data_IF_815284771735
#
_entry.id   IF_815284771735
#
_cell.length_a   1.000
_cell.length_b   1.000
_cell.length_c   1.000
_cell.angle_alpha   90.00
_cell.angle_beta   90.00
_cell.angle_gamma   90.00
#
_symmetry.space_group_name_H-M   'P 1'
#
loop_
_entity.id
_entity.type
_entity.pdbx_description
1 polymer ?
#
# COMPACT_ATOMS: atom_id res chain seq x y z
N UNK A 1 -4.31 38.74 -10.79
CA UNK A 1 -5.05 37.84 -9.27
C UNK A 1 -4.31 37.33 -9.11
N UNK A 2 -3.22 38.01 -8.02
CA UNK A 2 -2.40 37.06 -7.16
C UNK A 2 -2.86 36.20 -5.98
N UNK A 3 -2.66 35.07 -6.09
CA UNK A 3 -3.49 34.49 -5.05
C UNK A 3 -2.55 34.85 -3.73
N UNK A 4 -3.15 35.91 -2.87
CA UNK A 4 -2.23 36.54 -1.66
C UNK A 4 -2.03 34.75 -1.12
N UNK A 5 -0.72 35.19 -0.62
CA UNK A 5 -0.24 34.30 0.22
C UNK A 5 0.80 32.99 -1.02
N UNK A 6 0.58 32.94 -2.31
CA UNK A 6 1.60 31.99 -3.02
C UNK A 6 2.75 31.97 -2.57
N UNK A 7 3.17 33.31 -2.65
CA UNK A 7 5.00 33.66 -2.34
C UNK A 7 4.66 33.38 -0.53
N UNK A 8 3.97 33.39 -0.01
CA UNK A 8 4.19 33.36 1.45
C UNK A 8 4.57 31.73 1.67
N UNK A 9 3.49 30.83 0.38
CA UNK A 9 3.05 29.36 0.57
C UNK A 9 5.07 29.11 -0.11
N UNK A 10 5.30 29.29 -1.12
CA UNK A 10 7.06 29.50 -1.50
C UNK A 10 8.03 29.59 -0.68
N UNK A 11 8.23 30.60 -0.15
CA UNK A 11 8.75 30.91 1.00
C UNK A 11 9.21 29.74 2.36
N UNK A 12 7.38 29.28 2.75
CA UNK A 12 7.41 28.56 3.69
C UNK A 12 7.86 27.17 3.51
N UNK A 13 7.97 26.89 2.00
CA UNK A 13 8.45 25.50 1.63
C UNK A 13 9.90 25.48 1.61
N UNK A 14 10.31 26.70 1.09
CA UNK A 14 12.05 26.77 0.85
C UNK A 14 12.26 26.41 2.24
N UNK A 15 11.72 27.14 3.38
CA UNK A 15 12.40 27.34 4.71
C UNK A 15 12.05 25.70 5.32
N UNK A 16 10.76 25.13 5.08
CA UNK A 16 10.54 23.71 5.26
C UNK A 16 11.66 22.89 4.86
N UNK A 17 12.14 23.02 3.62
CA UNK A 17 13.02 22.35 2.80
C UNK A 17 14.77 22.62 3.74
N UNK A 18 14.79 24.05 3.84
CA UNK A 18 16.05 24.26 4.97
C UNK A 18 16.05 23.47 6.16
N UNK A 19 14.76 23.59 6.90
CA UNK A 19 14.94 23.23 8.10
C UNK A 19 15.51 21.54 7.83
N UNK A 20 14.60 20.66 7.17
CA UNK A 20 15.33 19.36 6.84
C UNK A 20 16.18 19.12 6.64
N UNK A 21 17.48 20.11 5.69
CA UNK A 21 18.61 20.16 5.32
C UNK A 21 19.36 20.05 6.45
N UNK A 22 19.08 20.23 7.57
CA UNK A 22 19.63 20.67 8.54
C UNK A 22 19.15 19.41 9.96
N UNK A 23 18.25 18.99 9.95
CA UNK A 23 17.70 18.16 10.69
C UNK A 23 17.81 16.66 10.53
N UNK A 24 17.27 15.88 11.28
CA UNK A 24 16.98 14.28 11.25
C UNK A 24 15.87 14.20 10.97
N UNK A 25 14.82 13.73 10.72
CA UNK A 25 13.51 13.51 10.46
C UNK A 25 13.54 12.14 10.83
N UNK A 26 12.77 12.04 11.65
CA UNK A 26 12.61 11.00 13.00
C UNK A 26 11.53 9.59 12.69
N UNK A 27 10.91 10.35 11.37
CA UNK A 27 9.79 9.91 10.83
C UNK A 27 9.91 8.67 9.62
N UNK A 28 10.36 7.18 10.38
CA UNK A 28 11.15 6.06 9.55
C UNK A 28 10.28 6.19 8.03
N UNK A 29 9.19 6.38 7.82
CA UNK A 29 8.09 6.14 6.78
C UNK A 29 8.47 7.24 5.72
N UNK A 30 9.25 8.87 5.97
CA UNK A 30 9.31 9.56 5.19
C UNK A 30 10.81 9.27 4.51
N UNK A 31 10.45 9.84 3.24
CA UNK A 31 11.68 9.75 2.30
C UNK A 31 12.16 10.89 1.43
N UNK A 32 13.03 10.74 0.44
CA UNK A 32 13.34 12.12 -0.29
C UNK A 32 13.05 11.57 -1.79
N UNK A 33 11.83 12.54 -2.76
CA UNK A 33 12.60 12.11 -4.13
C UNK A 33 13.79 12.49 -4.83
N UNK A 34 13.98 11.73 -5.82
CA UNK A 34 15.49 12.35 -6.36
C UNK A 34 14.95 13.47 -7.48
N UNK A 35 15.80 14.27 -7.73
CA UNK A 35 15.69 15.71 -8.47
C UNK A 35 15.46 15.02 -9.45
N UNK A 36 14.89 13.59 -10.19
CA UNK A 36 14.38 13.17 -11.62
C UNK A 36 13.09 13.01 -11.71
N UNK A 37 12.79 12.31 -10.25
CA UNK A 37 11.73 12.00 -9.91
C UNK A 37 10.89 13.09 -10.20
N UNK A 38 11.72 14.58 -9.02
CA UNK A 38 10.54 15.67 -9.12
C UNK A 38 10.46 16.37 -9.95
N UNK A 39 11.55 16.48 -10.88
CA UNK A 39 10.91 16.76 -12.45
C UNK A 39 10.32 15.99 -13.14
N UNK A 40 9.59 14.93 -13.29
CA UNK A 40 9.00 14.23 -14.03
C UNK A 40 7.36 14.67 -13.52
N UNK A 41 7.61 15.16 -11.99
CA UNK A 41 6.22 15.07 -11.36
C UNK A 41 6.18 16.80 -11.56
N UNK A 42 6.97 17.89 -11.86
CA UNK A 42 6.40 19.08 -12.26
C UNK A 42 6.14 19.23 -13.52
N UNK A 43 5.43 18.69 -13.80
CA UNK A 43 4.17 19.15 -15.24
C UNK A 43 2.96 19.36 -15.25
N UNK A 44 2.62 19.82 -16.15
CA UNK A 44 1.29 20.57 -16.97
C UNK A 44 -0.17 19.19 -16.77
N UNK A 45 1.12 18.15 -17.10
CA UNK A 45 -0.26 16.65 -16.61
C UNK A 45 -1.21 16.77 -15.59
N UNK A 46 -0.36 17.06 -14.16
CA UNK A 46 -1.14 17.82 -12.95
C UNK A 46 -2.77 18.20 -13.62
N UNK A 47 -2.98 19.04 -14.65
CA UNK A 47 -4.37 20.00 -14.53
C UNK A 47 -5.14 18.77 -15.55
N UNK A 48 -4.44 17.53 -16.01
CA UNK A 48 -5.18 16.86 -17.44
C UNK A 48 -6.08 15.69 -17.03
N UNK A 49 -7.08 15.71 -17.80
CA UNK A 49 -7.73 14.32 -17.41
C UNK A 49 -7.66 13.07 -18.05
N UNK A 50 -7.27 11.73 -17.46
CA UNK A 50 -7.04 10.62 -18.24
C UNK A 50 -7.68 9.84 -17.33
N UNK A 51 -8.89 9.93 -17.61
CA UNK A 51 -9.91 8.55 -16.82
C UNK A 51 -9.99 7.19 -17.44
N UNK A 52 -10.01 6.28 -17.10
CA UNK A 52 -9.96 5.08 -17.84
C UNK A 52 -8.62 4.19 -17.93
N UNK A 53 -8.18 3.15 -18.34
CA UNK A 53 -7.15 2.15 -18.29
C UNK A 53 -6.31 3.15 -19.99
N UNK A 54 -5.15 2.05 -20.47
CA UNK A 54 -4.26 2.62 -21.32
C UNK A 54 -4.96 2.06 -22.42
N UNK A 55 -5.19 2.85 -23.40
CA UNK A 55 -6.04 2.25 -24.95
C UNK A 55 -7.23 2.31 -24.89
N UNK A 56 -7.85 3.07 -23.15
CA UNK A 56 -9.41 2.78 -23.23
C UNK A 56 -9.63 4.07 -22.61
N UNK A 57 -9.64 5.23 -22.41
CA UNK A 57 -9.37 6.80 -21.80
C UNK A 57 -10.64 6.98 -22.66
N UNK A 58 -11.45 7.43 -21.65
CA UNK A 58 -12.76 8.43 -21.84
C UNK A 58 -12.10 9.78 -22.46
N UNK A 59 -11.43 10.52 -22.47
CA UNK A 59 -10.94 11.67 -23.01
C UNK A 59 -9.88 11.35 -24.10
N UNK A 60 -9.67 12.11 -25.17
CA UNK A 60 -8.83 12.24 -26.49
C UNK A 60 -7.90 12.82 -26.00
N UNK A 61 -6.15 12.77 -26.27
CA UNK A 61 -4.91 12.76 -26.22
C UNK A 61 -4.18 12.47 -25.30
N UNK A 62 -4.61 11.65 -24.65
CA UNK A 62 -4.17 10.58 -23.26
C UNK A 62 -2.92 9.84 -23.76
N UNK A 63 -2.31 9.58 -24.95
CA UNK A 63 -1.40 8.91 -25.81
C UNK A 63 -0.15 8.88 -24.89
N UNK A 64 0.15 9.85 -24.37
CA UNK A 64 1.36 10.02 -23.56
C UNK A 64 0.78 9.72 -21.82
N UNK A 65 0.10 9.71 -21.80
CA UNK A 65 -0.42 9.42 -20.24
C UNK A 65 -0.38 7.62 -20.53
N UNK A 66 -1.52 7.12 -21.53
CA UNK A 66 -0.92 5.64 -21.79
C UNK A 66 0.64 5.21 -21.47
N UNK A 67 1.50 5.84 -22.41
CA UNK A 67 2.79 5.60 -22.61
C UNK A 67 2.92 5.92 -20.79
N UNK A 68 3.28 6.80 -20.30
CA UNK A 68 3.43 6.83 -18.93
C UNK A 68 3.15 5.60 -17.76
N UNK A 69 2.36 5.28 -18.13
CA UNK A 69 1.09 4.26 -17.17
C UNK A 69 1.68 3.06 -17.47
N UNK A 70 2.22 2.65 -19.20
CA UNK A 70 2.38 1.74 -19.08
C UNK A 70 3.55 1.42 -18.73
N UNK A 71 4.82 1.95 -18.79
CA UNK A 71 5.92 2.27 -18.48
C UNK A 71 5.99 1.52 -17.09
N UNK A 72 4.96 2.54 -15.98
CA UNK A 72 4.65 2.76 -14.67
C UNK A 72 4.59 0.56 -14.33
N UNK A 73 3.43 0.71 -15.13
CA UNK A 73 2.55 -1.13 -14.43
C UNK A 73 4.00 -1.87 -15.00
N UNK A 74 4.80 -1.53 -16.20
CA UNK A 74 5.93 -3.15 -16.54
C UNK A 74 6.84 -2.64 -15.78
N UNK A 75 7.08 -1.57 -15.26
CA UNK A 75 8.27 -1.71 -14.19
C UNK A 75 8.14 -2.19 -13.03
N UNK A 76 6.78 -1.80 -12.29
CA UNK A 76 5.89 -2.52 -11.25
C UNK A 76 6.21 -4.42 -11.25
N UNK A 77 5.84 -4.72 -12.40
CA UNK A 77 5.46 -5.85 -12.44
C UNK A 77 6.75 -6.78 -12.66
N UNK A 78 7.98 -5.85 -13.08
CA UNK A 78 9.50 -6.57 -12.99
C UNK A 78 10.06 -6.36 -11.47
N UNK A 79 10.15 -4.57 -10.65
CA UNK A 79 10.43 -4.82 -9.97
C UNK A 79 9.66 -5.56 -8.56
N UNK A 80 8.57 -5.96 -8.65
CA UNK A 80 7.43 -6.97 -7.62
C UNK A 80 7.80 -8.36 -7.98
N UNK A 81 8.10 -8.78 -9.24
CA UNK A 81 7.76 -10.25 -9.60
C UNK A 81 6.65 -10.73 -9.68
N UNK A 82 5.40 -9.78 -10.49
CA UNK A 82 4.02 -10.01 -10.34
C UNK A 82 3.18 -9.97 -11.78
N UNK A 83 2.16 -10.64 -11.94
CA UNK A 83 1.65 -10.81 -13.34
C UNK A 83 0.86 -9.55 -13.48
N UNK A 84 0.31 -8.90 -12.35
CA UNK A 84 -0.37 -7.35 -12.55
C UNK A 84 0.09 -6.67 -11.67
N UNK A 85 -0.13 -5.64 -12.24
CA UNK A 85 0.04 -4.34 -11.24
C UNK A 85 -1.08 -3.00 -11.53
N UNK A 86 -1.26 -2.12 -10.46
CA UNK A 86 -2.83 -1.21 -10.92
C UNK A 86 -1.49 -0.05 -9.88
N UNK A 87 -1.45 0.58 -10.54
CA UNK A 87 -0.50 2.32 -9.77
C UNK A 87 -1.67 3.39 -10.12
N UNK A 88 -2.42 2.95 -10.37
CA UNK A 88 -3.41 4.42 -10.35
C UNK A 88 -4.04 4.84 -9.14
N UNK A 89 -4.06 4.67 -8.09
CA UNK A 89 -4.15 4.67 -6.91
C UNK A 89 -3.48 5.91 -6.19
N UNK A 90 -4.01 7.21 -5.24
CA UNK A 90 -3.94 8.17 -5.15
C UNK A 90 -2.57 8.26 -3.95
N UNK A 91 -2.85 7.46 -3.39
CA UNK A 91 -2.16 6.75 -2.01
C UNK A 91 -2.50 5.78 -1.70
N UNK A 92 -0.96 4.78 -0.60
CA UNK A 92 -1.24 3.34 -0.30
C UNK A 92 -2.85 3.04 0.81
N UNK A 93 -3.63 3.91 0.90
CA UNK A 93 -4.96 4.08 1.92
C UNK A 93 -6.01 3.78 0.36
N UNK A 94 -5.93 4.41 -0.51
CA UNK A 94 -6.87 4.12 -1.81
C UNK A 94 -6.26 3.24 -2.00
N UNK A 95 -5.16 2.51 -2.51
CA UNK A 95 -4.93 0.82 -3.10
C UNK A 95 -5.59 -0.09 -1.44
N UNK A 96 -5.74 -0.18 -0.56
CA UNK A 96 -6.46 -0.81 0.23
C UNK A 96 -8.25 -0.83 0.18
N UNK A 97 -8.25 0.51 0.03
CA UNK A 97 -9.46 0.34 -0.35
C UNK A 97 -9.85 -0.39 -1.65
N UNK A 98 -9.63 0.26 -2.92
CA UNK A 98 -9.71 -0.83 -3.90
C UNK A 98 -9.59 -2.27 -3.91
N UNK A 99 -8.50 -2.72 -3.11
CA UNK A 99 -8.54 -3.95 -2.65
C UNK A 99 -9.37 -4.67 -1.48
N UNK A 100 -9.90 -4.12 -0.55
CA UNK A 100 -11.04 -4.44 0.32
C UNK A 100 -12.27 -4.68 -0.79
N UNK A 101 -12.27 -3.75 -1.52
CA UNK A 101 -13.30 -3.84 -2.46
C UNK A 101 -13.53 -5.06 -3.39
N UNK A 102 -12.45 -5.17 -3.87
CA UNK A 102 -12.49 -6.61 -4.58
C UNK A 102 -12.57 -7.68 -3.78
N UNK A 103 -11.66 -7.95 -3.03
CA UNK A 103 -11.78 -9.46 -1.80
C UNK A 103 -12.76 -9.72 -0.81
N UNK A 104 -13.65 -8.59 -0.62
CA UNK A 104 -14.70 -8.35 0.52
C UNK A 104 -15.63 -7.85 0.31
N UNK A 105 -16.81 -7.97 0.44
CA UNK A 105 -18.64 -8.13 0.88
C UNK A 105 -18.39 -6.80 2.03
N UNK A 106 -19.53 -5.59 2.32
CA UNK A 106 -19.97 -5.60 3.78
C UNK A 106 -20.89 -6.05 4.60
N UNK A 107 -19.98 -6.38 5.75
CA UNK A 107 -20.36 -7.21 6.58
C UNK A 107 -19.80 -8.66 6.84
N UNK A 108 -18.80 -8.69 5.95
CA UNK A 108 -17.80 -9.51 5.94
C UNK A 108 -16.81 -9.74 6.71
N UNK A 109 -15.99 -10.92 7.72
CA UNK A 109 -15.32 -10.81 8.69
C UNK A 109 -13.58 -10.64 8.20
N UNK A 110 -12.55 -10.05 8.28
CA UNK A 110 -11.30 -10.00 8.24
C UNK A 110 -10.61 -9.87 9.41
N UNK A 111 -9.36 -10.17 9.60
CA UNK A 111 -8.65 -10.46 10.59
C UNK A 111 -7.22 -9.56 10.00
N UNK A 112 -7.07 -8.43 11.24
CA UNK A 112 -5.21 -7.83 10.84
C UNK A 112 -4.76 -7.39 12.46
N UNK A 113 -3.62 -6.81 12.06
CA UNK A 113 -2.69 -6.28 13.21
C UNK A 113 -3.65 -5.40 13.94
N UNK A 114 -3.46 -5.08 15.05
CA UNK A 114 -4.52 -4.25 16.07
C UNK A 114 -3.46 -2.64 15.80
N UNK A 115 -4.01 -1.95 15.76
CA UNK A 115 -3.09 -0.39 15.96
C UNK A 115 -2.68 -0.23 17.25
N UNK A 116 -2.73 -0.86 18.14
CA UNK A 116 -1.71 -0.89 19.38
C UNK A 116 -0.19 -1.87 19.45
N UNK A 117 -0.55 -2.57 18.20
CA UNK A 117 0.40 -3.63 18.08
C UNK A 117 1.27 -3.69 16.60
N UNK A 118 0.97 -2.00 16.50
CA UNK A 118 1.70 -1.71 15.16
C UNK A 118 1.05 -1.33 14.02
N UNK A 119 -0.30 -1.67 14.16
CA UNK A 119 -1.17 -2.02 12.54
C UNK A 119 -1.27 -0.83 11.61
N UNK A 120 -1.57 -0.83 11.01
CA UNK A 120 -1.92 0.74 9.77
C UNK A 120 -3.85 1.43 10.54
N UNK A 121 -3.86 2.54 10.54
CA UNK A 121 -5.04 2.96 10.88
C UNK A 121 -6.06 2.65 9.57
N UNK A 122 -5.37 2.36 8.24
CA UNK A 122 -6.44 1.98 7.51
C UNK A 122 -6.74 0.78 7.58
N UNK A 123 -6.30 -0.07 8.77
CA UNK A 123 -6.39 -1.62 8.75
C UNK A 123 -7.93 -1.54 9.99
N UNK A 124 -7.79 -0.28 10.47
CA UNK A 124 -9.05 -0.23 11.58
C UNK A 124 -10.04 0.24 11.33
N UNK A 125 -11.31 -0.16 12.11
CA UNK A 125 -12.73 0.39 12.20
C UNK A 125 -13.03 2.31 11.66
N UNK A 126 -11.76 2.55 12.49
CA UNK A 126 -12.32 3.91 11.57
C UNK A 126 -11.06 4.80 10.55
N UNK A 127 -10.69 3.12 9.35
CA UNK A 127 -9.81 3.72 8.18
C UNK A 127 -10.82 2.94 7.35
N UNK A 128 -9.92 2.24 6.64
CA UNK A 128 -10.72 1.64 5.17
C UNK A 128 -11.72 0.61 5.24
N UNK A 129 -11.42 -0.03 6.74
CA UNK A 129 -12.11 -1.34 6.94
C UNK A 129 -13.57 -0.80 7.51
N UNK A 130 -13.51 0.23 8.39
CA UNK A 130 -14.80 0.54 8.35
C UNK A 130 -15.42 1.73 7.90
N UNK A 131 -14.84 2.41 6.16
CA UNK A 131 -15.30 2.71 5.19
C UNK A 131 -16.22 1.63 4.60
N UNK A 132 -15.69 0.36 4.28
CA UNK A 132 -16.33 -0.84 3.61
C UNK A 132 -17.31 -1.31 4.44
N UNK A 133 -17.43 -1.31 5.39
CA UNK A 133 -18.21 -2.26 6.44
C UNK A 133 -18.24 -3.58 7.29
N UNK A 134 -17.11 -3.75 6.70
CA UNK A 134 -16.26 -4.86 7.43
C UNK A 134 -16.01 -4.86 9.09
N UNK A 135 -16.79 -6.31 9.56
CA UNK A 135 -15.74 -7.01 11.25
C UNK A 135 -15.17 -6.63 10.95
N UNK A 136 -14.02 -6.07 11.84
CA UNK A 136 -12.60 -6.85 12.34
C UNK A 136 -12.25 -7.32 13.36
N UNK A 137 -11.54 -8.69 13.41
CA UNK A 137 -10.84 -9.52 14.33
C UNK A 137 -9.50 -8.96 14.89
N UNK A 138 -8.47 -8.99 15.47
CA UNK A 138 -7.49 -8.67 15.45
C UNK A 138 -6.71 -9.79 15.85
N UNK A 139 -5.28 -10.05 15.70
CA UNK A 139 -4.77 -10.93 15.43
C UNK A 139 -4.15 -10.60 17.37
N UNK A 140 -3.81 -11.85 17.85
CA UNK A 140 -3.11 -12.13 19.11
C UNK A 140 -1.74 -11.59 19.03
N UNK A 141 -1.07 -10.85 19.64
CA UNK A 141 0.05 -10.56 19.83
C UNK A 141 1.11 -10.89 20.52
N UNK A 142 2.50 -11.29 20.33
CA UNK A 142 3.49 -11.47 20.84
C UNK A 142 4.36 -10.07 20.98
N UNK A 143 4.07 -9.77 22.47
CA UNK A 143 5.09 -8.90 22.92
C UNK A 143 6.98 -8.97 22.56
N UNK A 144 7.53 -10.14 22.77
CA UNK A 144 8.44 -10.50 22.96
C UNK A 144 9.24 -10.30 21.73
N UNK A 145 8.52 -11.39 21.15
CA UNK A 145 8.88 -11.37 19.38
C UNK A 145 8.28 -9.95 18.41
N UNK A 146 7.64 -9.39 18.37
CA UNK A 146 7.01 -8.25 17.97
C UNK A 146 6.52 -8.44 16.82
N UNK A 147 5.57 -9.51 17.10
CA UNK A 147 4.77 -10.32 15.79
C UNK A 147 3.54 -11.13 16.19
N UNK A 148 2.62 -11.28 15.76
CA UNK A 148 1.67 -11.67 15.81
C UNK A 148 1.40 -13.15 16.25
N UNK A 149 0.95 -13.71 17.68
CA UNK A 149 1.03 -14.65 18.12
C UNK A 149 0.65 -15.96 16.38
N UNK A 150 1.61 -16.87 16.73
CA UNK A 150 1.73 -17.72 15.54
C UNK A 150 0.63 -18.76 15.91
N UNK A 151 0.70 -19.52 16.93
CA UNK A 151 -0.35 -20.60 17.21
C UNK A 151 -1.45 -19.69 17.71
N UNK A 152 -1.95 -19.03 18.16
CA UNK A 152 -2.98 -18.13 18.63
C UNK A 152 -3.17 -18.06 17.42
N UNK A 153 -2.63 -17.08 17.04
CA UNK A 153 -3.00 -16.46 15.58
C UNK A 153 -3.66 -17.73 14.14
N UNK A 154 -3.20 -18.81 14.36
CA UNK A 154 -3.66 -20.23 13.38
C UNK A 154 -4.65 -20.66 14.00
N UNK A 155 -5.24 -20.93 15.25
CA UNK A 155 -6.62 -20.87 15.73
C UNK A 155 -7.46 -20.08 15.42
N UNK A 156 -7.61 -18.67 15.78
CA UNK A 156 -8.06 -17.55 15.65
C UNK A 156 -8.79 -17.29 13.85
N UNK A 157 -7.80 -17.53 12.69
CA UNK A 157 -8.08 -17.79 11.75
C UNK A 157 -9.12 -19.20 11.66
N UNK A 158 -8.23 -20.74 12.13
CA UNK A 158 -9.56 -21.33 11.87
C UNK A 158 -11.10 -21.54 12.81
N UNK A 159 -11.07 -20.46 13.56
CA UNK A 159 -12.25 -20.74 14.24
C UNK A 159 -13.01 -19.57 13.79
N UNK A 160 -12.83 -18.99 13.44
CA UNK A 160 -13.50 -17.99 12.75
C UNK A 160 -13.57 -17.47 10.73
N UNK A 161 -12.85 -18.39 10.87
CA UNK A 161 -12.84 -18.10 9.43
C UNK A 161 -13.17 -17.34 8.39
N UNK A 162 -12.30 -16.30 8.21
CA UNK A 162 -12.61 -14.72 8.13
C UNK A 162 -12.70 -14.75 6.61
N UNK A 163 -13.21 -13.78 5.85
CA UNK A 163 -13.00 -13.88 4.19
C UNK A 163 -11.46 -13.25 4.16
N UNK A 164 -11.24 -12.68 4.68
CA UNK A 164 -9.83 -11.47 4.36
C UNK A 164 -9.03 -11.95 5.78
N UNK A 165 -7.68 -12.15 4.97
CA UNK A 165 -6.88 -12.15 6.68
C UNK A 165 -6.12 -10.84 5.73
N UNK A 166 -6.01 -9.87 6.43
CA UNK A 166 -4.30 -8.66 6.31
C UNK A 166 -3.68 -8.60 7.10
N UNK A 167 -2.76 -8.83 6.52
CA UNK A 167 -0.70 -8.51 7.02
C UNK A 167 -0.42 -7.07 6.73
N UNK A 168 0.66 -6.70 7.23
CA UNK A 168 0.92 -5.39 7.10
C UNK A 168 1.27 -4.41 7.85
N UNK A 169 1.79 -3.65 8.58
CA UNK A 169 1.89 -2.91 9.65
C UNK A 169 2.59 -1.49 9.12
N UNK A 170 2.20 -0.32 10.66
CA UNK A 170 3.18 0.88 10.09
C UNK A 170 4.77 0.43 10.93
N UNK A 171 4.80 -0.33 11.77
CA UNK A 171 5.57 -0.32 12.89
C UNK A 171 5.72 -1.95 12.76
N UNK A 172 7.15 -2.19 11.67
CA UNK A 172 7.81 -2.93 11.33
C UNK A 172 9.17 -3.10 11.98
N UNK A 173 9.81 -4.91 12.85
CA UNK A 173 10.72 -4.77 13.11
C UNK A 173 11.39 -6.39 12.62
N UNK A 174 10.49 -7.06 11.88
CA UNK A 174 10.63 -8.15 11.35
C UNK A 174 9.86 -8.88 10.63
N UNK A 175 10.23 -9.68 9.51
CA UNK A 175 8.97 -10.16 8.67
C UNK A 175 7.72 -10.86 9.02
N UNK A 176 6.75 -10.45 8.71
CA UNK A 176 5.21 -11.38 9.14
C UNK A 176 5.70 -13.17 9.26
N UNK A 177 5.33 -13.67 10.00
CA UNK A 177 5.33 -15.36 9.56
C UNK A 177 4.16 -15.66 8.59
N UNK A 178 4.60 -14.80 7.41
CA UNK A 178 3.29 -15.20 6.52
C UNK A 178 2.79 -16.22 6.09
N UNK A 179 3.80 -17.28 5.55
CA UNK A 179 3.55 -18.51 4.78
C UNK A 179 2.66 -19.74 5.67
N UNK A 180 3.00 -19.58 7.12
CA UNK A 180 1.97 -20.54 7.60
C UNK A 180 1.04 -19.38 8.08
N UNK A 181 0.59 -18.33 8.21
CA UNK A 181 -0.32 -18.03 8.55
C UNK A 181 -1.33 -17.76 6.95
N UNK A 182 -0.76 -17.87 6.05
CA UNK A 182 -1.51 -17.76 4.57
C UNK A 182 -2.16 -19.04 4.56
N UNK A 183 -1.30 -20.25 4.56
CA UNK A 183 -1.21 -21.73 3.97
C UNK A 183 -2.94 -22.06 5.00
N UNK A 184 -2.95 -21.38 6.72
CA UNK A 184 -3.87 -21.66 7.20
C UNK A 184 -5.18 -20.89 6.54
N UNK A 185 -4.93 -19.88 6.41
CA UNK A 185 -6.01 -18.64 5.37
C UNK A 185 -6.65 -19.03 4.53
N UNK A 186 -5.81 -20.08 3.50
CA UNK A 186 -6.31 -20.55 2.78
C UNK A 186 -7.01 -22.25 3.02
N UNK A 187 -6.51 -22.76 3.87
CA UNK A 187 -7.30 -23.90 4.34
C UNK A 187 -9.06 -23.91 4.31
N UNK A 188 -9.15 -22.07 4.46
CA UNK A 188 -10.26 -21.89 5.60
C UNK A 188 -11.08 -21.60 4.34
N UNK A 189 -10.19 -21.07 3.03
CA UNK A 189 -11.21 -20.40 2.34
C UNK A 189 -10.89 -18.85 2.04
N UNK A 190 -10.39 -18.19 3.19
CA UNK A 190 -9.54 -17.07 3.52
C UNK A 190 -9.12 -16.06 2.19
N UNK A 191 -9.09 -15.22 1.01
CA UNK A 191 -7.99 -14.77 0.70
C UNK A 191 -7.06 -14.22 1.60
N UNK A 192 -6.00 -13.68 1.35
CA UNK A 192 -4.40 -13.47 2.07
C UNK A 192 -4.36 -11.85 1.35
N UNK A 193 -4.39 -10.80 2.29
CA UNK A 193 -3.95 -9.05 1.88
C UNK A 193 -2.80 -8.95 2.03
N UNK A 194 -1.76 -8.47 2.16
CA UNK A 194 -0.80 -7.85 2.25
C UNK A 194 -0.23 -6.43 1.91
N UNK A 195 -0.38 -5.68 2.94
CA UNK A 195 -0.02 -4.28 3.09
C UNK A 195 1.82 -3.93 2.94
N UNK A 196 2.13 -3.88 1.97
CA UNK A 196 3.57 -3.63 2.44
C UNK A 196 4.16 -2.08 1.97
N UNK A 197 3.02 -1.11 2.34
CA UNK A 197 3.38 0.72 2.12
C UNK A 197 4.67 0.77 3.07
N UNK A 198 5.13 0.43 4.24
CA UNK A 198 6.47 0.83 5.56
C UNK A 198 7.08 -0.18 4.52
N UNK A 199 7.37 -0.73 4.13
CA UNK A 199 8.27 -2.02 3.27
C UNK A 199 8.67 -2.10 1.87
N UNK A 200 7.71 -1.04 1.62
CA UNK A 200 7.65 -1.29 -0.01
C UNK A 200 9.17 -1.31 -0.75
N UNK A 201 10.20 0.06 -0.40
CA UNK A 201 11.49 -0.12 -0.98
C UNK A 201 12.22 -1.06 -0.76
N UNK A 202 12.25 -1.88 0.63
CA UNK A 202 13.00 -3.07 1.13
C UNK A 202 12.47 -4.34 0.27
N UNK A 203 11.22 -4.56 0.16
CA UNK A 203 10.76 -5.73 -0.70
C UNK A 203 11.22 -5.74 -2.00
N UNK A 204 11.40 -4.42 -2.61
CA UNK A 204 11.51 -4.20 -4.01
C UNK A 204 12.83 -3.71 -4.27
N UNK A 205 13.80 -4.18 -3.13
CA UNK A 205 15.35 -4.15 -2.95
C UNK A 205 15.80 -5.46 -2.90
N UNK A 206 14.42 -6.35 -2.01
CA UNK A 206 14.82 -8.15 -2.18
C UNK A 206 15.52 -7.96 -0.89
N UNK A 207 15.80 -7.23 0.03
CA UNK A 207 16.02 -7.52 1.37
C UNK A 207 15.04 -7.31 2.32
N UNK A 208 13.75 -7.88 2.08
CA UNK A 208 12.79 -8.10 3.10
C UNK A 208 12.20 -9.43 2.73
N UNK A 209 10.79 -9.75 3.34
CA UNK A 209 9.98 -10.54 2.62
C UNK A 209 9.78 -10.77 1.12
N UNK A 210 9.19 -11.62 0.35
CA UNK A 210 8.33 -11.57 -0.53
C UNK A 210 7.30 -11.99 -0.81
N UNK A 211 6.37 -11.29 -0.12
CA UNK A 211 4.65 -11.68 0.23
C UNK A 211 4.19 -12.92 -0.71
N UNK A 212 4.13 -11.90 -2.11
CA UNK A 212 3.17 -12.53 -3.17
C UNK A 212 4.16 -14.54 -3.12
N UNK A 213 5.27 -14.47 -2.96
CA UNK A 213 5.83 -15.83 -3.30
C UNK A 213 5.80 -16.30 -1.44
N UNK A 214 5.09 -15.56 -0.43
CA UNK A 214 5.00 -16.25 0.52
C UNK A 214 3.32 -16.73 1.13
N UNK A 215 2.48 -16.08 -0.16
CA UNK A 215 1.38 -16.81 -0.18
C UNK A 215 0.22 -15.22 0.19
N UNK A 216 0.75 -14.31 0.08
CA UNK A 216 -0.24 -13.34 -0.25
C UNK A 216 -1.03 -13.30 -1.61
N UNK A 217 -2.24 -13.51 -1.71
CA UNK A 217 -2.83 -13.06 -3.27
C UNK A 217 -2.90 -11.40 -3.73
N UNK A 218 -2.65 -10.60 -2.80
CA UNK A 218 -2.37 -9.24 -3.12
C UNK A 218 -2.05 -8.55 -2.12
N UNK A 219 -0.92 -7.96 -2.88
CA UNK A 219 -0.12 -6.88 -2.24
C UNK A 219 -0.54 -5.46 -2.11
N UNK A 220 -0.46 -4.85 -1.32
CA UNK A 220 -1.02 -3.34 -1.71
C UNK A 220 0.62 -2.52 -0.82
N UNK A 221 0.66 -1.09 -1.52
CA UNK A 221 1.61 -0.33 -0.73
C UNK A 221 1.60 1.09 -1.04
N UNK A 222 2.80 1.75 -0.53
CA UNK A 222 2.63 3.43 -1.15
C UNK A 222 4.01 3.66 -1.86
N UNK A 223 4.14 4.68 -2.51
CA UNK A 223 5.02 4.82 -3.35
C UNK A 223 5.70 5.93 -2.72
N UNK A 224 5.18 6.49 -2.17
CA UNK A 224 5.85 7.87 -1.31
C UNK A 224 6.51 7.68 0.17
N UNK A 225 6.78 5.98 0.29
CA UNK A 225 7.27 5.85 1.75
C UNK A 225 8.85 5.87 1.65
N UNK A 226 8.89 4.15 2.02
CA UNK A 226 10.74 3.37 1.65
C UNK A 226 10.08 3.34 0.64
N UNK A 227 9.79 3.07 -0.89
CA UNK A 227 9.95 2.99 -1.37
C UNK A 227 9.84 4.58 -2.13
N UNK A 228 11.18 5.30 -2.88
CA UNK A 228 11.10 6.67 -2.89
C UNK A 228 10.93 7.01 -4.12
N UNK A 229 9.57 7.30 -4.37
CA UNK A 229 8.28 7.92 -5.17
C UNK A 229 6.87 8.59 -4.88
N UNK A 230 6.72 9.51 -5.83
CA UNK A 230 5.51 10.41 -5.86
C UNK A 230 4.08 9.71 -4.79
N UNK A 231 3.58 11.00 -4.28
CA UNK A 231 2.60 10.33 -3.63
C UNK A 231 1.20 9.34 -4.55
N UNK A 232 1.17 8.31 -4.24
CA UNK A 232 0.55 6.71 -4.75
C UNK A 232 0.18 5.59 -4.20
N UNK A 233 0.23 4.87 -5.14
CA UNK A 233 -0.58 3.61 -4.40
C UNK A 233 -0.23 2.63 -5.35
N UNK A 234 0.20 1.43 -4.96
CA UNK A 234 0.23 -0.22 -5.91
C UNK A 234 -0.70 -1.00 -5.46
N UNK A 235 -1.23 -1.76 -6.05
CA UNK A 235 -1.88 -3.04 -6.01
C UNK A 235 -1.30 -3.55 -6.66
N UNK A 236 -0.63 -5.10 -6.71
CA UNK A 236 0.44 -6.26 -6.96
C UNK A 236 -0.44 -7.54 -7.08
N UNK A 237 -0.83 -8.45 -7.94
CA UNK A 237 -1.32 -9.39 -7.79
C UNK A 237 -0.46 -10.12 -8.44
N UNK A 238 -0.61 -11.89 -8.48
CA UNK A 238 -0.96 -12.72 -9.53
C UNK A 238 -1.53 -13.36 -10.47
N UNK A 239 -3.32 -12.75 -10.03
CA UNK A 239 -4.78 -12.85 -10.36
C UNK A 239 -5.02 -11.73 -10.46
N UNK A 240 -5.28 -11.97 -12.02
CA UNK A 240 -6.45 -11.00 -12.82
C UNK A 240 -7.12 -10.28 -11.79
N UNK A 241 -8.02 -11.41 -11.68
CA UNK A 241 -9.63 -10.80 -10.41
C UNK A 241 -9.03 -10.08 -9.64
N UNK A 242 -8.20 -9.82 -9.05
CA UNK A 242 -7.37 -9.15 -8.16
C UNK A 242 -7.05 -8.18 -8.19
N UNK A 243 -6.74 -7.45 -9.28
CA UNK A 243 -6.25 -6.18 -9.49
C UNK A 243 -7.16 -5.04 -10.77
#
# INVERSE_FOLDING_TARGET
YRLVGSEMCIRDSDDSGNHYRHSIPMIASENILSPLVRRACDSDLHGRYAEGLPGKRYYQGCDDFDTIEEIGIKSARRVFNCNFANIQSTSGTVSNIAALKALSNPGDTITAVSTADGGHISHARMGAVGVRGLNLVTYPWDEERMEPDIDASLSLIRDNEPNLVLFGQSVFLFPTPLRELSDAAHEVGSMVMYDGAHVLGLIAGGVFQDPLREGADVMTGSSHKTFPGPQGGFLLSDSEDAT
#
